data_IF_868102975631
#
_entry.id   IF_868102975631
#
_cell.length_a   1.000
_cell.length_b   1.000
_cell.length_c   1.000
_cell.angle_alpha   90.00
_cell.angle_beta   90.00
_cell.angle_gamma   90.00
#
_symmetry.space_group_name_H-M   'P 1'
#
loop_
_entity.id
_entity.type
_entity.pdbx_description
1 polymer ?
#
# COMPACT_ATOMS: atom_id res chain seq x y z
N UNK A 1 13.82 -0.19 4.96
CA UNK A 1 12.93 0.60 5.72
C UNK A 1 13.49 2.13 6.02
N UNK A 2 12.70 2.90 5.80
CA UNK A 2 13.65 4.30 6.43
C UNK A 2 14.56 4.19 7.20
N UNK A 3 15.89 4.59 7.40
CA UNK A 3 17.07 4.69 8.62
C UNK A 3 17.16 5.67 9.59
N UNK A 4 16.50 6.65 9.19
CA UNK A 4 16.61 8.12 9.85
C UNK A 4 15.45 8.38 10.70
N UNK A 5 13.99 8.08 10.24
CA UNK A 5 13.19 9.02 11.04
C UNK A 5 12.30 7.76 11.92
N UNK A 6 12.00 7.86 13.20
CA UNK A 6 11.43 6.74 14.43
C UNK A 6 10.05 6.38 13.60
N UNK A 7 9.23 7.33 12.91
CA UNK A 7 8.00 7.40 12.37
C UNK A 7 7.86 7.09 10.78
N UNK A 8 7.07 6.53 9.86
CA UNK A 8 6.95 6.27 9.05
C UNK A 8 5.08 6.41 8.64
N UNK A 9 5.43 6.89 7.17
CA UNK A 9 3.81 6.81 6.60
C UNK A 9 3.52 5.70 5.77
N UNK A 10 2.29 5.32 6.10
CA UNK A 10 2.18 3.71 5.85
C UNK A 10 0.74 3.99 5.29
N UNK A 11 -0.06 3.17 4.08
CA UNK A 11 -1.11 2.73 3.82
C UNK A 11 -1.84 1.73 3.78
N UNK A 12 -2.78 1.93 4.26
CA UNK A 12 -3.57 0.25 4.64
C UNK A 12 -3.97 -0.37 3.57
N UNK A 13 -3.50 -1.69 3.41
CA UNK A 13 -3.74 -2.92 2.45
C UNK A 13 -5.06 -4.01 3.58
N UNK A 14 -6.25 -3.84 2.16
CA UNK A 14 -7.08 -4.87 3.00
C UNK A 14 -7.52 -6.09 2.27
N UNK A 15 -7.73 -6.82 2.13
CA UNK A 15 -8.64 -8.09 1.28
C UNK A 15 -10.42 -7.82 1.01
N UNK A 16 -10.96 -6.77 1.85
CA UNK A 16 -12.00 -6.56 1.98
C UNK A 16 -12.36 -5.51 0.68
N UNK A 17 -12.37 -6.31 -0.49
CA UNK A 17 -13.02 -5.71 -1.95
C UNK A 17 -14.23 -5.70 -2.40
N UNK A 18 -15.30 -5.52 -1.33
CA UNK A 18 -16.86 -5.69 -1.58
C UNK A 18 -17.13 -4.05 -2.20
N UNK A 19 -16.19 -3.31 -2.10
CA UNK A 19 -16.84 -1.94 -2.58
C UNK A 19 -16.22 -1.76 -4.35
N UNK A 20 -16.60 -1.15 -5.49
CA UNK A 20 -16.04 -0.39 -6.47
C UNK A 20 -14.59 0.03 -6.38
N UNK A 21 -13.76 -0.40 -7.10
CA UNK A 21 -12.74 0.53 -6.70
C UNK A 21 -12.43 1.92 -7.26
N UNK A 22 -12.23 2.67 -6.56
CA UNK A 22 -11.91 4.37 -7.34
C UNK A 22 -10.57 4.53 -7.53
N UNK A 23 -9.83 5.53 -8.50
CA UNK A 23 -8.81 6.13 -8.24
C UNK A 23 -8.18 6.57 -7.41
N UNK A 24 -8.11 6.58 -6.08
CA UNK A 24 -7.29 6.78 -5.23
C UNK A 24 -6.83 5.19 -4.66
N UNK A 25 -6.91 4.10 -5.38
CA UNK A 25 -7.20 2.82 -4.89
C UNK A 25 -6.19 1.81 -5.81
N UNK A 26 -5.48 0.89 -5.23
CA UNK A 26 -4.81 -0.01 -6.49
C UNK A 26 -5.02 -1.28 -6.11
N UNK A 27 -5.61 -2.07 -6.74
CA UNK A 27 -5.61 -3.52 -6.41
C UNK A 27 -4.20 -3.84 -6.93
N UNK A 28 -3.68 -4.80 -5.61
CA UNK A 28 -2.75 -6.00 -5.72
C UNK A 28 -3.68 -7.33 -6.53
N UNK A 29 -3.02 -8.25 -7.65
CA UNK A 29 -3.70 -9.19 -8.27
C UNK A 29 -2.78 -9.95 -8.99
N UNK A 30 -3.34 -11.27 -9.45
CA UNK A 30 -2.21 -12.08 -10.11
C UNK A 30 -0.31 -12.18 -9.49
N UNK A 31 0.39 -12.29 -10.12
CA UNK A 31 1.26 -12.53 -9.41
C UNK A 31 1.96 -11.78 -8.90
N UNK A 32 1.52 -10.30 -8.14
CA UNK A 32 1.59 -9.67 -7.79
C UNK A 32 1.94 -9.94 -6.14
N UNK A 33 0.88 -10.59 -5.97
CA UNK A 33 0.41 -11.12 -4.62
C UNK A 33 1.92 -12.01 -3.77
N UNK A 34 2.24 -12.82 -4.94
CA UNK A 34 3.42 -13.52 -4.35
C UNK A 34 4.44 -12.10 -3.70
N UNK A 35 5.02 -11.48 -5.13
CA UNK A 35 6.28 -10.48 -4.47
C UNK A 35 5.40 -9.17 -3.10
N UNK A 36 4.33 -8.97 -3.23
CA UNK A 36 3.87 -8.87 -2.36
C UNK A 36 4.01 -9.19 -0.69
N UNK A 37 3.25 -10.72 -1.03
CA UNK A 37 3.85 -11.58 -0.01
C UNK A 37 2.76 -11.72 1.14
N UNK A 38 1.34 -11.39 0.43
CA UNK A 38 0.03 -11.51 0.61
C UNK A 38 -0.51 -12.81 0.37
N UNK A 39 -1.73 -12.96 0.85
CA UNK A 39 -2.24 -14.51 0.34
C UNK A 39 -3.35 -14.66 -0.36
N UNK A 40 -4.03 -13.41 -0.37
CA UNK A 40 -5.42 -12.80 -2.15
C UNK A 40 -5.14 -11.47 -2.37
N UNK A 41 -6.26 -11.50 -3.12
CA UNK A 41 -5.89 -9.82 -3.81
C UNK A 41 -6.24 -9.19 -2.93
N UNK A 42 -5.42 -8.50 -2.98
CA UNK A 42 -5.44 -6.65 -1.61
C UNK A 42 -5.68 -5.60 -2.49
N UNK A 43 -6.08 -4.48 -1.38
CA UNK A 43 -6.70 -3.06 -2.27
C UNK A 43 -5.84 -2.17 -1.39
N UNK A 44 -4.55 -1.99 -2.01
CA UNK A 44 -4.21 -0.47 -0.99
C UNK A 44 -4.74 0.84 -1.72
N UNK A 45 -5.12 1.09 -0.15
CA UNK A 45 -6.12 2.60 0.09
C UNK A 45 -5.42 3.82 0.24
N UNK A 46 -5.38 4.42 -0.72
CA UNK A 46 -4.60 5.65 -0.86
C UNK A 46 -5.25 6.90 0.04
N UNK A 47 -6.38 6.43 0.13
CA UNK A 47 -7.72 7.41 0.47
C UNK A 47 -7.18 8.12 2.59
N UNK A 48 -6.36 6.81 2.77
CA UNK A 48 -5.93 6.90 4.28
C UNK A 48 -4.72 6.81 4.63
N UNK A 49 -3.91 7.36 5.32
CA UNK A 49 -2.55 7.38 5.64
C UNK A 49 -2.06 7.86 6.68
N UNK A 50 -1.15 7.18 7.62
CA UNK A 50 -1.40 6.85 8.67
C UNK A 50 0.14 7.20 9.33
N UNK A 51 0.87 7.75 10.13
CA UNK A 51 1.81 8.11 10.95
C UNK A 51 2.07 7.05 11.87
N UNK A 52 2.71 5.83 11.70
CA UNK A 52 2.85 5.19 12.84
C UNK A 52 4.81 4.48 13.48
N UNK A 53 4.96 4.62 14.62
CA UNK A 53 6.12 4.91 14.85
C UNK A 53 6.57 3.07 14.40
N UNK A 54 8.16 3.17 14.12
CA UNK A 54 8.57 1.91 14.00
C UNK A 54 8.89 0.36 14.59
N UNK A 55 8.69 1.02 15.67
CA UNK A 55 8.41 -0.29 17.00
C UNK A 55 6.92 -0.80 16.47
N UNK A 56 5.84 -0.17 16.18
CA UNK A 56 4.96 -0.91 15.54
C UNK A 56 4.73 -1.89 14.69
N UNK A 57 6.49 -1.54 13.60
CA UNK A 57 5.90 -2.72 12.83
C UNK A 57 6.80 -4.04 13.00
N UNK A 58 6.07 -4.91 12.78
CA UNK A 58 6.48 -6.60 13.62
C UNK A 58 7.00 -7.14 12.31
N UNK A 59 7.23 -6.99 11.11
CA UNK A 59 8.06 -7.61 10.11
C UNK A 59 7.59 -7.31 8.73
N UNK A 60 8.34 -7.38 7.99
CA UNK A 60 8.29 -7.07 6.30
C UNK A 60 7.39 -8.88 5.16
N UNK A 61 6.15 -8.11 4.78
CA UNK A 61 6.12 -9.60 4.18
C UNK A 61 6.37 -10.25 2.59
N UNK A 62 6.45 -8.63 2.11
CA UNK A 62 7.32 -9.21 0.42
C UNK A 62 7.43 -7.51 -0.05
N UNK A 63 7.46 -7.12 -0.94
CA UNK A 63 7.58 -5.69 -1.92
C UNK A 63 7.19 -5.61 -3.06
N UNK A 64 6.04 -4.65 -3.39
CA UNK A 64 5.71 -4.31 -4.55
C UNK A 64 6.97 -4.12 -5.34
N UNK A 65 6.65 -4.30 -6.91
CA UNK A 65 7.53 -3.88 -8.19
C UNK A 65 7.82 -1.99 -8.13
N UNK A 66 8.51 -1.77 -8.71
CA UNK A 66 8.67 0.02 -9.09
C UNK A 66 7.61 -0.07 -9.81
N UNK A 67 6.86 -0.68 -10.75
CA UNK A 67 5.91 -0.28 -11.64
C UNK A 67 4.87 -0.19 -11.01
N UNK A 68 4.58 -1.15 -9.79
CA UNK A 68 3.40 -1.07 -9.22
C UNK A 68 3.39 -0.10 -8.02
N UNK A 69 4.52 0.50 -8.02
CA UNK A 69 4.70 1.52 -6.39
C UNK A 69 4.73 3.01 -7.41
N UNK A 70 4.88 3.24 -8.95
CA UNK A 70 4.33 4.57 -9.78
C UNK A 70 2.77 4.47 -9.65
N UNK A 71 1.90 3.42 -9.87
CA UNK A 71 0.62 2.82 -9.98
C UNK A 71 0.10 3.72 -8.54
N UNK A 72 0.69 3.12 -7.76
CA UNK A 72 0.05 3.60 -6.05
C UNK A 72 0.52 4.84 -6.15
N UNK A 73 1.86 5.34 -6.36
CA UNK A 73 1.92 7.24 -6.86
C UNK A 73 0.79 8.01 -7.30
N UNK A 74 0.25 7.30 -8.21
CA UNK A 74 -0.83 7.98 -9.17
C UNK A 74 -2.15 8.11 -8.09
N UNK A 75 -2.35 6.95 -7.61
CA UNK A 75 -3.24 7.14 -6.73
C UNK A 75 -3.69 8.14 -5.37
N UNK A 76 -1.87 8.01 -4.88
CA UNK A 76 -1.82 9.07 -3.96
C UNK A 76 -2.21 10.24 -4.38
N UNK A 77 -1.10 10.59 -5.07
CA UNK A 77 -1.55 12.21 -6.06
C UNK A 77 -3.17 12.45 -6.26
N UNK A 78 -3.64 11.34 -6.79
CA UNK A 78 -5.16 11.69 -6.65
C UNK A 78 -5.85 11.51 -5.30
N UNK A 79 -5.38 11.01 -4.56
CA UNK A 79 -5.88 10.91 -3.20
C UNK A 79 -5.35 12.12 -2.38
N UNK A 80 -4.87 12.72 -2.27
CA UNK A 80 -4.05 14.15 -2.12
C UNK A 80 -4.66 15.49 -2.95
N UNK A 81 -5.11 15.57 -3.93
CA UNK A 81 -5.15 16.57 -5.10
C UNK A 81 -3.83 17.27 -5.08
N UNK A 82 -2.83 16.98 -5.44
CA UNK A 82 -1.26 17.21 -5.93
C UNK A 82 -1.27 16.63 -7.30
#
# INVERSE_FOLDING_TARGET
>A
MNQILDDLMVVPCTSNTNRPLTVTQYLITGDEIGSAGIRVESVVRCESIFTLNKSMILRKLGSLSSETINQVNFCLIAALEL
#
